data_IF_808482372413
#
_entry.id   IF_808482372413
#
_cell.length_a   1.000
_cell.length_b   1.000
_cell.length_c   1.000
_cell.angle_alpha   90.00
_cell.angle_beta   90.00
_cell.angle_gamma   90.00
#
_symmetry.space_group_name_H-M   'P 1'
#
loop_
_entity.id
_entity.type
_entity.pdbx_description
1 polymer ?
#
# COMPACT_ATOMS: atom_id res chain seq x y z
N UNK A 1 -20.41 -42.73 -4.63
CA UNK A 1 -19.27 -41.87 -4.62
C UNK A 1 -19.45 -40.73 -3.30
N UNK A 2 -18.66 -40.54 -2.08
CA UNK A 2 -19.23 -39.49 -1.46
C UNK A 2 -18.32 -38.15 -2.18
N UNK A 3 -18.88 -37.36 -2.77
CA UNK A 3 -18.33 -35.82 -3.20
C UNK A 3 -17.17 -35.24 -1.59
N UNK A 4 -15.62 -35.37 -1.94
CA UNK A 4 -14.91 -34.89 -0.92
C UNK A 4 -15.13 -33.05 -0.85
N UNK A 5 -15.76 -32.37 0.08
CA UNK A 5 -16.18 -31.11 -0.25
C UNK A 5 -14.35 -30.47 0.37
N UNK A 6 -14.09 -29.83 -0.69
CA UNK A 6 -13.05 -29.45 -1.00
C UNK A 6 -13.13 -27.99 0.43
N UNK A 7 -12.87 -28.60 1.36
CA UNK A 7 -12.88 -26.96 2.97
C UNK A 7 -11.78 -26.24 2.48
N UNK A 8 -11.75 -25.00 1.91
CA UNK A 8 -10.61 -24.09 2.19
C UNK A 8 -10.47 -23.65 3.63
N UNK A 9 -9.14 -23.48 3.11
CA UNK A 9 -8.65 -23.53 4.72
C UNK A 9 -8.86 -22.17 5.41
N UNK A 10 -9.82 -22.08 6.29
CA UNK A 10 -9.72 -20.71 7.28
C UNK A 10 -8.36 -20.36 7.21
N UNK A 11 -8.56 -18.84 7.06
CA UNK A 11 -7.10 -17.96 7.61
C UNK A 11 -7.65 -17.73 8.77
N UNK A 12 -6.62 -18.89 9.86
CA UNK A 12 -6.19 -18.02 11.33
C UNK A 12 -5.53 -16.82 10.99
N UNK A 13 -5.98 -16.05 12.18
CA UNK A 13 -5.51 -14.73 11.95
C UNK A 13 -4.42 -14.59 13.11
N UNK A 14 -3.31 -15.13 12.48
CA UNK A 14 -2.43 -15.02 12.83
C UNK A 14 -1.42 -13.60 12.86
N UNK A 15 -0.51 -13.13 13.26
CA UNK A 15 0.27 -11.78 12.96
C UNK A 15 1.75 -12.10 12.17
N UNK A 16 1.47 -11.09 11.66
CA UNK A 16 2.92 -11.37 10.58
C UNK A 16 4.42 -12.01 10.83
N UNK A 17 4.37 -12.78 10.35
CA UNK A 17 5.92 -13.13 10.50
C UNK A 17 6.94 -12.46 10.36
N UNK A 18 8.17 -12.10 11.00
CA UNK A 18 9.09 -11.71 11.10
C UNK A 18 9.40 -11.39 9.39
N UNK A 19 9.99 -11.96 8.86
CA UNK A 19 10.41 -11.93 7.37
C UNK A 19 9.28 -11.75 6.31
N UNK A 20 8.15 -11.36 6.87
CA UNK A 20 7.05 -11.14 5.98
C UNK A 20 7.08 -9.40 6.46
N UNK A 21 6.90 -9.17 7.73
CA UNK A 21 7.12 -7.68 8.11
C UNK A 21 7.80 -7.13 7.81
N UNK A 22 9.28 -7.77 7.46
CA UNK A 22 10.70 -6.39 6.80
C UNK A 22 10.29 -6.13 5.35
N UNK A 23 9.80 -7.31 4.45
CA UNK A 23 9.40 -6.99 3.14
C UNK A 23 8.22 -5.76 3.03
N UNK A 24 7.35 -6.15 3.87
CA UNK A 24 6.00 -5.39 3.60
C UNK A 24 6.72 -3.97 4.43
N UNK A 25 6.93 -3.40 5.06
CA UNK A 25 7.66 -2.34 6.33
C UNK A 25 8.80 -1.98 5.50
N UNK A 26 10.02 -2.50 5.62
CA UNK A 26 11.14 -2.14 5.52
C UNK A 26 12.24 -1.94 4.45
N UNK A 27 11.51 -2.76 3.19
CA UNK A 27 11.53 -2.36 1.83
C UNK A 27 11.04 -0.83 1.43
N UNK A 28 9.77 -0.13 1.86
CA UNK A 28 8.71 1.17 1.55
C UNK A 28 9.81 1.86 2.69
N UNK A 29 10.37 1.98 3.44
CA UNK A 29 10.56 2.99 4.23
C UNK A 29 12.48 2.95 3.59
N UNK A 30 13.34 2.24 3.32
CA UNK A 30 14.45 2.46 2.36
C UNK A 30 14.13 3.49 1.41
N UNK A 31 13.33 2.92 0.75
CA UNK A 31 12.83 3.90 -0.58
C UNK A 31 12.28 4.91 -0.69
N UNK A 32 11.38 5.34 0.76
CA UNK A 32 11.42 6.73 1.13
C UNK A 32 12.55 7.61 1.48
N UNK A 33 13.85 6.89 2.40
CA UNK A 33 14.91 7.08 2.33
C UNK A 33 15.68 7.77 1.44
N UNK A 34 15.60 6.85 0.52
CA UNK A 34 16.15 7.05 -0.57
C UNK A 34 15.89 8.05 -1.59
N UNK A 35 14.11 8.63 -1.75
CA UNK A 35 13.24 9.57 -2.12
C UNK A 35 13.78 10.65 -1.53
N UNK A 36 13.89 11.04 0.00
CA UNK A 36 13.83 12.08 0.44
C UNK A 36 15.63 12.61 0.98
N UNK A 37 16.61 11.34 0.13
CA UNK A 37 17.72 12.06 -0.16
C UNK A 37 18.07 12.43 -1.51
N UNK A 38 16.84 12.41 -2.33
CA UNK A 38 16.87 13.34 -3.71
C UNK A 38 17.11 12.07 -4.58
N UNK A 39 17.52 10.95 -4.06
CA UNK A 39 17.54 9.69 -5.13
C UNK A 39 16.06 9.17 -6.00
N UNK A 40 15.43 10.21 -6.40
CA UNK A 40 13.82 9.87 -7.53
C UNK A 40 14.28 8.58 -8.38
N UNK A 41 13.81 7.60 -8.09
CA UNK A 41 13.55 6.03 -8.72
C UNK A 41 11.86 6.33 -8.64
N UNK A 42 11.23 5.21 -9.79
CA UNK A 42 10.16 5.59 -9.93
C UNK A 42 9.44 4.01 -9.06
N UNK A 43 10.64 3.41 -9.31
CA UNK A 43 10.27 2.28 -8.17
C UNK A 43 10.24 2.53 -6.60
N UNK A 44 10.89 3.30 -6.51
CA UNK A 44 10.47 3.65 -4.97
C UNK A 44 9.46 4.56 -4.71
N UNK A 45 9.05 5.14 -5.78
CA UNK A 45 7.78 5.97 -5.51
C UNK A 45 7.17 5.02 -5.77
N UNK A 46 6.58 3.84 -6.11
CA UNK A 46 5.70 2.91 -6.28
C UNK A 46 5.86 1.85 -5.08
N UNK A 47 7.23 1.77 -4.70
CA UNK A 47 7.05 0.36 -3.35
C UNK A 47 6.70 1.79 -2.42
N UNK A 48 6.58 3.27 -1.83
CA UNK A 48 5.86 3.89 -1.14
C UNK A 48 4.34 3.97 -1.16
N UNK A 49 4.12 4.26 -2.38
CA UNK A 49 2.76 3.98 -2.61
C UNK A 49 1.57 2.85 -2.43
N UNK A 50 2.52 1.63 -2.77
CA UNK A 50 1.93 0.36 -1.93
C UNK A 50 2.05 0.04 -0.69
N UNK A 51 2.97 0.62 0.17
CA UNK A 51 2.52 0.32 1.31
C UNK A 51 1.68 1.19 1.79
N UNK A 52 1.24 2.49 1.28
CA UNK A 52 0.26 3.74 2.01
C UNK A 52 -1.11 2.68 1.82
N UNK A 53 -1.13 2.19 0.37
CA UNK A 53 -2.59 1.76 -0.37
C UNK A 53 -3.00 0.49 0.49
N UNK A 54 -2.00 -0.03 1.18
CA UNK A 54 -1.98 -1.58 1.90
C UNK A 54 -2.64 -1.08 3.40
N UNK A 55 -1.77 -0.15 4.04
CA UNK A 55 -2.07 0.57 4.83
C UNK A 55 -3.90 1.08 5.01
N UNK A 56 -3.71 1.95 4.02
CA UNK A 56 -5.29 2.83 3.89
C UNK A 56 -6.31 1.80 3.54
N UNK A 57 -6.05 0.78 3.04
CA UNK A 57 -7.16 -0.29 2.55
C UNK A 57 -7.27 -1.03 4.22
N UNK A 58 -6.50 -1.33 5.09
CA UNK A 58 -6.89 -2.22 6.18
C UNK A 58 -7.22 -1.14 7.09
N UNK A 59 -7.09 0.38 7.17
CA UNK A 59 -7.68 1.25 7.92
C UNK A 59 -9.24 1.22 7.97
N UNK A 60 -9.11 1.12 6.44
CA UNK A 60 -10.61 0.96 6.02
C UNK A 60 -11.80 0.11 6.61
N UNK A 61 -10.69 -1.32 6.35
CA UNK A 61 -11.82 -2.19 7.07
C UNK A 61 -11.56 -2.58 7.92
N UNK A 62 -11.16 -1.84 9.23
CA UNK A 62 -11.23 -1.75 10.49
C UNK A 62 -12.51 -0.55 10.87
N UNK A 63 -12.45 0.75 9.76
CA UNK A 63 -13.16 1.53 10.47
C UNK A 63 -12.27 2.50 11.11
N UNK A 64 -11.22 2.83 10.87
CA UNK A 64 -10.47 3.78 11.54
C UNK A 64 -10.14 5.17 10.78
N UNK A 65 -11.33 5.58 10.27
CA UNK A 65 -11.03 6.81 9.50
C UNK A 65 -9.93 8.10 9.59
N UNK A 66 -9.39 8.20 10.95
CA UNK A 66 -8.83 9.15 11.55
C UNK A 66 -6.86 8.23 10.71
N UNK A 67 -6.84 7.58 11.00
CA UNK A 67 -6.06 6.61 10.44
C UNK A 67 -5.59 6.62 8.61
N UNK A 68 -7.06 6.03 8.52
CA UNK A 68 -6.99 6.47 6.71
C UNK A 68 -6.71 8.06 6.15
N UNK A 69 -7.66 8.86 6.82
CA UNK A 69 -7.00 9.97 6.23
C UNK A 69 -5.83 10.43 6.56
N UNK A 70 -5.00 10.51 7.45
CA UNK A 70 -3.17 10.82 7.50
C UNK A 70 -3.05 9.86 6.59
N UNK A 71 -3.09 8.59 6.19
CA UNK A 71 -2.53 7.92 5.37
C UNK A 71 -2.69 8.43 3.33
N UNK A 72 -4.14 8.89 3.69
CA UNK A 72 -4.54 9.43 2.35
C UNK A 72 -3.90 10.59 1.90
N UNK A 73 -3.17 11.59 3.03
CA UNK A 73 -2.60 13.05 2.18
C UNK A 73 -1.28 12.43 2.19
N UNK A 74 -0.40 11.31 2.62
CA UNK A 74 0.79 10.54 1.81
C UNK A 74 0.42 10.05 0.61
N UNK A 75 -0.96 9.75 0.27
CA UNK A 75 -1.18 9.06 -1.48
C UNK A 75 -0.93 10.14 -2.14
N UNK A 76 -1.79 10.96 -1.67
CA UNK A 76 -2.19 12.22 -2.64
C UNK A 76 -0.79 12.94 -3.08
N UNK A 77 -0.06 13.03 -2.19
CA UNK A 77 1.87 13.28 -2.32
C UNK A 77 2.08 12.42 -3.72
N UNK A 78 2.48 10.92 -3.18
CA UNK A 78 2.48 9.82 -3.83
C UNK A 78 2.55 10.03 -5.23
N UNK A 79 1.19 10.38 -5.56
CA UNK A 79 0.44 10.41 -6.77
C UNK A 79 0.75 11.52 -7.46
N UNK A 80 0.79 12.67 -7.02
CA UNK A 80 1.64 14.00 -7.68
C UNK A 80 3.22 13.33 -7.94
N UNK A 81 3.99 13.16 -7.66
CA UNK A 81 5.12 12.84 -7.64
C UNK A 81 5.08 11.94 -9.07
N UNK A 82 4.45 10.69 -9.01
CA UNK A 82 3.83 9.74 -10.25
C UNK A 82 3.46 11.04 -10.76
N UNK A 83 2.93 11.58 -11.18
CA UNK A 83 2.31 12.33 -12.59
C UNK A 83 3.15 13.37 -12.90
N UNK A 84 4.27 13.73 -11.79
CA UNK A 84 5.11 15.32 -12.45
C UNK A 84 6.48 14.35 -12.41
N UNK A 85 6.50 12.45 -12.27
CA UNK A 85 7.49 12.44 -12.41
C UNK A 85 9.35 12.48 -11.79
N UNK A 86 8.73 13.30 -10.41
CA UNK A 86 9.90 14.13 -9.52
C UNK A 86 9.61 13.93 -8.46
N UNK A 87 10.79 14.12 -7.28
CA UNK A 87 11.27 13.89 -6.00
C UNK A 87 10.28 14.90 -5.38
N UNK A 88 10.05 14.53 -4.23
CA UNK A 88 9.95 15.31 -3.36
C UNK A 88 10.32 16.29 -2.80
N UNK A 89 9.59 17.81 -2.79
CA UNK A 89 9.99 19.12 -2.20
C UNK A 89 9.89 18.63 -0.32
N UNK A 90 10.27 19.47 0.10
CA UNK A 90 10.63 19.41 1.67
C UNK A 90 9.42 19.60 2.15
N UNK A 91 8.34 20.36 2.04
CA UNK A 91 6.87 19.87 2.47
C UNK A 91 6.19 18.53 2.42
N UNK A 92 6.40 18.50 0.51
CA UNK A 92 5.77 17.02 0.35
C UNK A 92 6.89 15.73 1.06
N UNK A 93 7.75 15.67 1.49
CA UNK A 93 8.89 15.15 2.10
C UNK A 93 8.27 14.76 3.74
N UNK A 94 7.98 16.41 4.29
CA UNK A 94 7.23 15.64 5.35
C UNK A 94 5.84 15.25 5.70
N UNK A 95 4.93 15.40 5.06
CA UNK A 95 3.50 14.48 4.57
C UNK A 95 4.18 13.09 4.45
N UNK A 96 4.69 12.62 3.12
CA UNK A 96 5.24 11.62 2.87
C UNK A 96 5.69 10.73 4.11
N UNK A 97 6.56 11.82 4.84
CA UNK A 97 7.05 10.84 6.07
C UNK A 97 6.25 10.32 7.42
N UNK A 98 5.38 11.26 7.68
CA UNK A 98 4.53 11.28 8.42
C UNK A 98 3.24 10.00 8.01
N UNK A 99 2.75 10.36 6.80
CA UNK A 99 1.69 9.19 6.51
C UNK A 99 2.52 7.85 6.78
N UNK A 100 4.03 7.66 6.05
CA UNK A 100 4.21 6.06 6.29
C UNK A 100 4.82 5.93 7.61
N UNK A 101 4.90 7.00 9.06
CA UNK A 101 4.95 6.54 10.01
C UNK A 101 3.60 6.02 11.01
N UNK A 102 2.92 6.54 9.90
CA UNK A 102 1.22 6.00 10.42
C UNK A 102 1.07 5.08 9.96
N UNK A 103 1.20 4.83 8.68
CA UNK A 103 0.83 3.02 8.34
C UNK A 103 2.10 2.27 8.57
N UNK A 104 3.05 2.36 9.19
CA UNK A 104 4.02 1.41 9.91
C UNK A 104 3.61 0.95 10.94
N UNK A 105 3.04 2.02 12.14
CA UNK A 105 2.34 1.68 13.42
C UNK A 105 1.06 0.69 12.84
N UNK A 106 0.23 1.57 11.92
CA UNK A 106 -0.72 0.64 11.88
C UNK A 106 -0.80 -0.85 11.33
N UNK A 107 0.22 -1.02 10.26
CA UNK A 107 0.01 -2.78 9.95
C UNK A 107 0.64 -3.62 10.47
N UNK A 108 1.66 -3.14 11.31
CA UNK A 108 2.61 -3.79 12.39
C UNK A 108 1.44 -4.39 13.65
N UNK A 109 0.29 -3.81 13.59
CA UNK A 109 -1.10 -4.27 14.60
C UNK A 109 -1.64 -4.61 14.24
N UNK A 110 -1.85 -5.12 12.79
CA UNK A 110 -2.49 -5.97 11.96
C UNK A 110 -2.70 -7.56 11.92
N UNK A 111 -3.43 -8.15 12.17
CA UNK A 111 -3.78 -9.43 11.85
C UNK A 111 -4.02 -9.91 10.19
N UNK A 112 -3.45 -11.06 9.74
CA UNK A 112 -3.16 -11.21 8.65
C UNK A 112 -4.80 -11.94 7.82
N UNK A 113 -5.89 -11.83 8.13
CA UNK A 113 -6.83 -11.98 7.65
C UNK A 113 -7.12 -10.43 7.49
N UNK A 114 -6.89 -8.89 8.07
CA UNK A 114 -7.17 -7.91 7.53
C UNK A 114 -5.79 -7.34 6.59
N UNK A 115 -4.73 -7.99 6.78
CA UNK A 115 -4.10 -7.94 5.64
C UNK A 115 -4.20 -8.54 4.10
N UNK A 116 -5.00 -9.93 4.34
CA UNK A 116 -5.17 -10.38 3.30
C UNK A 116 -6.17 -9.69 2.10
N UNK A 117 -6.84 -8.96 3.65
CA UNK A 117 -8.47 -8.33 2.52
C UNK A 117 -7.84 -7.14 2.01
N UNK A 118 -7.00 -6.28 2.81
CA UNK A 118 -6.37 -5.30 2.32
C UNK A 118 -5.68 -5.23 1.15
N UNK A 119 -5.02 -6.57 0.68
CA UNK A 119 -4.05 -6.81 -0.30
C UNK A 119 -4.89 -7.34 -1.38
N UNK A 120 -5.88 -7.83 -1.32
CA UNK A 120 -7.19 -8.27 -1.94
C UNK A 120 -7.94 -7.20 -2.72
N UNK A 121 -7.77 -6.08 -1.91
CA UNK A 121 -8.80 -4.91 -2.32
C UNK A 121 -7.79 -3.96 -3.40
N UNK A 122 -6.60 -3.70 -3.01
CA UNK A 122 -5.99 -2.73 -3.87
C UNK A 122 -5.25 -3.88 -5.14
N UNK A 123 -5.45 -5.24 -4.91
CA UNK A 123 -5.48 -6.16 -6.45
C UNK A 123 -6.64 -6.07 -6.98
N UNK A 124 -7.75 -5.69 -6.33
CA UNK A 124 -9.08 -5.55 -7.36
C UNK A 124 -8.91 -4.58 -8.00
N UNK A 125 -8.91 -3.36 -7.76
CA UNK A 125 -8.84 -1.91 -8.02
C UNK A 125 -7.63 -1.75 -8.93
N UNK A 126 -6.64 -2.48 -9.06
CA UNK A 126 -5.10 -2.59 -9.67
C UNK A 126 -5.88 -3.18 -11.00
N UNK A 127 -6.38 -4.14 -10.51
CA UNK A 127 -6.83 -5.30 -12.03
C UNK A 127 -8.36 -4.36 -12.43
N UNK A 128 -8.90 -3.42 -11.85
CA UNK A 128 -9.96 -3.07 -12.81
C UNK A 128 -9.70 -1.32 -13.18
N UNK A 129 -8.84 -0.80 -12.77
CA UNK A 129 -7.52 0.41 -13.29
C UNK A 129 -7.53 -0.14 -14.66
N UNK A 130 -6.84 -0.89 -14.22
CA UNK A 130 -6.18 -1.93 -15.84
C UNK A 130 -7.01 -2.77 -16.86
N UNK A 131 -8.67 -2.77 -16.45
CA UNK A 131 -9.20 -2.76 -17.21
C UNK A 131 -9.95 -1.98 -17.77
N UNK A 132 -9.97 -0.64 -17.31
CA UNK A 132 -11.02 0.51 -17.77
C UNK A 132 -10.00 1.27 -18.36
N UNK A 133 -8.17 1.40 -18.40
CA UNK A 133 -7.51 2.44 -18.75
C UNK A 133 -7.17 1.64 -20.19
N UNK A 134 -7.15 0.21 -20.22
CA UNK A 134 -6.68 -0.13 -21.74
C UNK A 134 -7.50 -0.34 -22.95
N UNK A 135 -8.76 -0.01 -23.05
CA UNK A 135 -9.27 0.26 -24.12
C UNK A 135 -8.71 1.77 -24.91
N UNK A 136 -7.88 2.41 -23.99
CA UNK A 136 -7.74 3.94 -24.16
C UNK A 136 -6.46 4.05 -24.97
N UNK A 137 -5.84 2.57 -24.88
CA UNK A 137 -4.18 3.04 -25.48
C UNK A 137 -4.36 2.34 -26.80
N UNK A 138 -5.16 1.76 -27.09
CA UNK A 138 -5.32 1.17 -29.03
C UNK A 138 -6.22 1.86 -29.87
N UNK A 139 -6.01 3.32 -29.17
CA UNK A 139 -6.04 4.00 -30.15
C UNK A 139 -5.71 5.50 -30.33
N UNK A 140 -4.09 5.03 -30.31
CA UNK A 140 -3.23 6.65 -30.04
C UNK A 140 -2.10 6.20 -31.15
#
# INVERSE_FOLDING_TARGET
MRKKSSRSPRLVAKLLPPMQHCRLVIGPRIHLDLLLAGSFDFAYVCSVAGLLNVAGSAAYHKGHREVQAEIHKGQYVVLRLIENARGPDETEALVIRDALNVADRWLVAQDTLILAKAINSCERESAYLKQVLSPRLSNS
#
